data_IF_574108067532
#
_entry.id   IF_574108067532
#
_cell.length_a   1.000
_cell.length_b   1.000
_cell.length_c   1.000
_cell.angle_alpha   90.00
_cell.angle_beta   90.00
_cell.angle_gamma   90.00
#
_symmetry.space_group_name_H-M   'P 1'
#
loop_
_entity.id
_entity.type
_entity.pdbx_description
1 polymer ?
#
# COMPACT_ATOMS: atom_id res chain seq x y z
N UNK A 1 -8.50 0.31 9.41
CA UNK A 1 -7.61 -0.73 8.42
C UNK A 1 -7.02 0.28 7.53
N UNK A 2 -5.57 0.59 8.30
CA UNK A 2 -4.65 1.73 7.47
C UNK A 2 -4.98 2.31 6.58
N UNK A 3 -5.11 3.80 5.94
CA UNK A 3 -4.62 4.36 5.23
C UNK A 3 -3.61 5.22 5.46
N UNK A 4 -2.61 5.47 4.08
CA UNK A 4 -1.53 6.61 4.47
C UNK A 4 -1.85 7.85 4.08
N UNK A 5 -1.97 8.64 5.41
CA UNK A 5 -2.45 10.46 5.70
C UNK A 5 -1.70 11.09 4.59
N UNK A 6 -2.60 11.93 3.66
CA UNK A 6 -2.25 12.53 2.79
C UNK A 6 -1.02 13.58 2.73
N UNK A 7 -0.94 13.85 4.19
CA UNK A 7 -0.28 15.00 4.44
C UNK A 7 1.61 14.67 5.03
N UNK A 8 1.05 13.27 4.48
CA UNK A 8 2.68 12.68 4.67
C UNK A 8 3.28 12.46 3.43
N UNK A 9 2.42 12.72 2.38
CA UNK A 9 3.09 13.17 0.76
C UNK A 9 3.19 14.74 0.39
N UNK A 10 3.35 15.52 1.55
CA UNK A 10 3.54 16.80 1.37
C UNK A 10 4.57 17.69 2.29
N UNK A 11 5.53 18.21 1.32
CA UNK A 11 6.50 19.35 2.27
C UNK A 11 7.68 18.37 2.43
N UNK A 12 7.90 18.86 3.69
CA UNK A 12 9.24 18.04 4.46
C UNK A 12 8.76 16.87 4.65
N UNK A 13 7.76 16.35 5.51
CA UNK A 13 7.13 14.95 5.14
C UNK A 13 7.69 13.81 4.19
N UNK A 14 7.16 14.02 2.88
CA UNK A 14 7.40 13.71 1.77
C UNK A 14 8.91 13.77 1.60
N UNK A 15 9.59 14.65 2.29
CA UNK A 15 11.33 14.55 1.85
C UNK A 15 11.91 13.10 2.94
N UNK A 16 11.23 13.34 4.00
CA UNK A 16 11.44 12.64 5.31
C UNK A 16 11.35 11.38 4.73
N UNK A 17 10.34 11.06 3.54
CA UNK A 17 9.90 9.47 3.35
C UNK A 17 8.48 9.02 4.36
N UNK A 18 8.20 9.81 5.43
CA UNK A 18 7.52 9.53 6.83
C UNK A 18 6.31 8.65 6.46
N UNK A 19 5.76 8.58 4.67
CA UNK A 19 4.91 7.41 3.70
C UNK A 19 4.98 6.27 3.93
N UNK A 20 6.44 5.84 4.10
CA UNK A 20 6.96 4.90 3.35
C UNK A 20 6.56 4.27 5.22
N UNK A 21 7.20 4.81 6.21
CA UNK A 21 6.83 4.49 7.71
C UNK A 21 5.63 4.16 8.30
N UNK A 22 5.14 4.99 7.80
CA UNK A 22 3.48 4.63 7.78
C UNK A 22 2.82 3.47 7.36
N UNK A 23 3.13 3.07 6.04
CA UNK A 23 3.35 2.11 5.58
C UNK A 23 3.01 0.70 6.06
N UNK A 24 4.54 0.69 6.89
CA UNK A 24 5.45 -0.12 7.30
C UNK A 24 4.76 -0.56 8.70
N UNK A 25 3.98 0.46 9.51
CA UNK A 25 2.78 0.35 10.73
C UNK A 25 1.53 -0.11 10.22
N UNK A 26 0.98 0.48 9.30
CA UNK A 26 -0.43 -0.02 8.73
C UNK A 26 -0.28 -1.62 8.51
N UNK A 27 0.74 -2.06 7.45
CA UNK A 27 0.62 -3.68 7.19
C UNK A 27 1.25 -4.56 8.79
N UNK A 28 1.92 -3.79 9.38
CA UNK A 28 2.44 -5.01 10.65
C UNK A 28 0.81 -4.88 11.58
N UNK A 29 0.22 -3.93 11.73
CA UNK A 29 -1.09 -3.98 12.59
C UNK A 29 -1.59 -4.86 11.64
N UNK A 30 -1.63 -5.30 10.10
CA UNK A 30 -2.32 -6.24 9.45
C UNK A 30 -2.26 -7.16 9.57
N UNK A 31 -1.16 -7.49 9.59
CA UNK A 31 -0.44 -8.78 9.71
C UNK A 31 -1.15 -9.27 11.09
N UNK A 32 -0.67 -8.38 12.42
CA UNK A 32 -1.02 -8.87 13.43
C UNK A 32 -2.56 -9.47 13.92
N UNK A 33 -3.52 -8.32 13.21
CA UNK A 33 -4.62 -8.41 13.00
C UNK A 33 -5.43 -10.39 12.09
N UNK A 34 -4.61 -10.54 11.24
CA UNK A 34 -4.53 -11.63 10.40
C UNK A 34 -4.17 -12.99 10.98
N UNK A 35 -3.97 -12.66 12.41
CA UNK A 35 -2.40 -13.72 12.49
C UNK A 35 -1.78 -14.29 11.46
N UNK A 36 -1.24 -13.75 10.55
CA UNK A 36 0.13 -13.98 9.95
C UNK A 36 1.12 -14.28 10.42
N UNK A 37 1.38 -15.30 9.82
CA UNK A 37 3.09 -15.38 10.76
C UNK A 37 4.41 -15.57 9.51
N UNK A 38 5.65 -15.80 9.79
CA UNK A 38 6.86 -15.80 8.52
C UNK A 38 6.86 -17.33 8.17
N UNK A 39 5.90 -18.58 8.11
CA UNK A 39 5.77 -19.81 7.97
C UNK A 39 4.81 -19.30 6.31
N UNK A 40 4.15 -18.63 6.20
CA UNK A 40 3.06 -18.01 5.04
C UNK A 40 4.16 -17.22 4.34
N UNK A 41 4.11 -17.57 2.61
CA UNK A 41 4.84 -16.14 1.59
C UNK A 41 3.60 -15.25 1.83
N UNK A 42 4.33 -13.81 2.00
CA UNK A 42 3.61 -12.45 1.66
C UNK A 42 3.64 -12.05 0.59
N UNK A 43 2.78 -11.90 -0.25
CA UNK A 43 2.90 -11.36 -1.55
C UNK A 43 2.45 -10.40 -1.89
N UNK A 44 3.32 -9.30 -2.31
CA UNK A 44 3.32 -7.77 -1.79
C UNK A 44 3.59 -6.87 -3.30
N UNK A 45 2.59 -6.03 -3.73
CA UNK A 45 3.18 -5.31 -4.93
C UNK A 45 4.43 -4.74 -4.79
N UNK A 46 5.19 -4.30 -5.97
CA UNK A 46 6.10 -3.83 -6.16
C UNK A 46 6.18 -2.17 -6.07
N UNK A 47 4.79 -1.49 -6.19
CA UNK A 47 4.56 -0.10 -6.19
C UNK A 47 5.88 0.51 -5.15
N UNK A 48 6.16 1.69 -4.81
CA UNK A 48 7.42 2.20 -4.39
C UNK A 48 7.14 2.87 -2.91
N UNK A 49 5.58 2.68 -2.62
CA UNK A 49 4.89 3.05 -1.16
C UNK A 49 5.22 1.56 -0.61
N UNK A 50 5.35 0.85 -1.03
CA UNK A 50 5.67 -0.66 -0.28
C UNK A 50 7.15 -0.94 -0.25
N UNK A 51 8.21 -0.39 -0.63
CA UNK A 51 9.47 -0.76 -0.34
C UNK A 51 9.99 -0.95 0.51
N UNK A 52 9.84 -0.12 1.72
CA UNK A 52 10.02 -0.23 2.81
C UNK A 52 9.36 -1.62 3.71
N UNK A 53 8.53 -1.62 3.49
CA UNK A 53 7.51 -2.52 4.00
C UNK A 53 8.45 -3.74 3.81
N UNK A 54 8.49 -3.86 1.87
CA UNK A 54 9.07 -5.82 1.49
C UNK A 54 10.79 -5.60 2.49
N UNK A 55 11.08 -4.62 2.64
CA UNK A 55 12.52 -4.51 3.77
C UNK A 55 12.22 -4.98 4.83
N UNK A 56 11.39 -4.49 5.86
CA UNK A 56 11.22 -4.93 6.99
C UNK A 56 10.64 -6.16 7.32
N UNK A 57 9.81 -6.80 6.45
CA UNK A 57 9.32 -7.94 6.93
C UNK A 57 10.36 -8.95 6.32
N UNK A 58 11.13 -9.04 5.28
CA UNK A 58 12.38 -9.31 4.84
C UNK A 58 13.50 -9.28 6.48
N UNK A 59 13.60 -8.35 7.18
CA UNK A 59 14.77 -8.20 8.29
C UNK A 59 13.91 -9.07 9.08
N UNK A 60 12.84 -9.11 9.31
CA UNK A 60 11.74 -9.63 10.25
C UNK A 60 11.64 -11.47 9.93
N UNK A 61 12.18 -11.61 8.96
CA UNK A 61 12.18 -13.25 8.49
C UNK A 61 11.13 -13.72 7.97
N UNK A 62 9.84 -12.56 7.53
CA UNK A 62 9.33 -12.99 6.40
C UNK A 62 9.48 -13.57 4.99
N UNK A 63 8.92 -14.93 4.21
CA UNK A 63 9.32 -14.92 3.02
C UNK A 63 8.60 -13.92 2.29
N UNK A 64 8.86 -12.69 1.72
CA UNK A 64 8.19 -11.74 1.22
C UNK A 64 8.33 -12.18 -0.70
N UNK A 65 7.55 -11.89 -1.06
CA UNK A 65 7.26 -12.34 -2.80
C UNK A 65 6.64 -11.31 -3.52
N UNK A 66 7.77 -10.67 -4.45
CA UNK A 66 7.12 -9.23 -5.00
C UNK A 66 6.38 -9.72 -6.29
N UNK A 67 5.09 -9.28 -6.40
CA UNK A 67 4.40 -10.05 -7.20
C UNK A 67 3.14 -8.83 -7.47
N UNK A 68 2.60 -8.88 -9.02
CA UNK A 68 1.07 -8.51 -9.43
C UNK A 68 0.30 -9.21 -8.78
N UNK A 69 -0.39 -8.04 -8.19
CA UNK A 69 -1.49 -7.78 -7.35
C UNK A 69 -2.38 -8.57 -8.61
N UNK A 70 -3.53 -9.47 -8.20
CA UNK A 70 -4.60 -9.42 -9.64
C UNK A 70 -5.64 -10.26 -8.93
N UNK A 71 -7.25 -9.75 -9.84
CA UNK A 71 -8.43 -10.37 -8.98
C UNK A 71 -8.74 -9.94 -8.28
N UNK A 72 -9.31 -10.62 -7.13
CA UNK A 72 -10.72 -9.61 -5.98
C UNK A 72 -9.77 -9.31 -4.90
N UNK A 73 -8.42 -9.31 -4.78
CA UNK A 73 -7.47 -8.59 -3.93
C UNK A 73 -7.44 -7.03 -4.92
N UNK A 74 -7.02 -7.23 -6.02
CA UNK A 74 -7.14 -5.86 -6.38
C UNK A 74 -7.97 -5.11 -6.41
N UNK A 75 -9.30 -5.68 -7.13
CA UNK A 75 -11.02 -5.15 -6.99
C UNK A 75 -10.89 -4.59 -5.45
N UNK A 76 -10.73 -5.01 -4.67
CA UNK A 76 -10.56 -4.67 -2.95
C UNK A 76 -10.08 -3.27 -2.46
N UNK A 77 -8.78 -3.08 -3.49
CA UNK A 77 -7.93 -2.21 -3.08
C UNK A 77 -8.03 -1.12 -4.16
N UNK A 78 -8.80 -1.27 -5.01
CA UNK A 78 -8.87 -0.14 -6.00
C UNK A 78 -10.03 0.55 -5.81
N UNK A 79 -11.37 -0.25 -5.13
CA UNK A 79 -12.83 0.17 -4.49
C UNK A 79 -12.29 0.84 -3.30
N UNK A 80 -11.41 0.73 -2.62
CA UNK A 80 -10.84 1.20 -1.27
C UNK A 80 -10.25 2.68 -1.40
N UNK A 81 -9.70 2.86 -2.63
CA UNK A 81 -8.85 3.63 -3.05
C UNK A 81 -9.86 4.66 -3.75
N UNK A 82 -10.75 4.42 -4.15
CA UNK A 82 -12.08 5.48 -4.96
C UNK A 82 -12.61 5.79 -3.95
N UNK A 83 -13.11 4.91 -3.20
CA UNK A 83 -13.61 5.73 -1.42
C UNK A 83 -13.13 6.41 -0.88
N UNK A 84 -11.54 6.14 -0.62
CA UNK A 84 -11.11 7.01 0.00
C UNK A 84 -10.82 8.59 -0.66
N UNK A 85 -10.67 9.08 -2.25
CA UNK A 85 -10.69 9.89 -3.00
C UNK A 85 -12.12 10.60 -3.09
N UNK A 86 -13.08 10.21 -3.04
CA UNK A 86 -13.91 10.34 -2.69
C UNK A 86 -14.87 11.13 -1.33
N UNK A 87 -14.36 10.63 -0.49
CA UNK A 87 -14.05 11.23 1.12
C UNK A 87 -13.68 12.38 1.52
N UNK A 88 -12.56 12.66 0.66
CA UNK A 88 -11.33 13.60 0.46
C UNK A 88 -11.32 15.21 -0.81
N UNK A 89 -12.83 14.35 -1.12
CA UNK A 89 -13.66 15.95 -2.02
C UNK A 89 -12.88 15.32 -3.59
N UNK A 90 -12.18 14.31 -3.96
CA UNK A 90 -12.00 14.18 -5.67
C UNK A 90 -13.33 13.52 -5.94
N UNK A 91 -13.37 14.34 -6.68
CA UNK A 91 -14.92 13.78 -7.89
C UNK A 91 -14.52 13.51 -9.11
N UNK A 92 -15.63 12.48 -9.99
CA UNK A 92 -15.00 12.21 -11.13
C UNK A 92 -13.64 11.21 -11.15
N UNK A 93 -12.97 10.64 -9.94
CA UNK A 93 -12.00 9.59 -10.42
C UNK A 93 -12.75 8.18 -10.80
N UNK A 94 -11.67 7.56 -11.57
CA UNK A 94 -12.06 6.10 -12.11
C UNK A 94 -10.66 5.51 -12.36
N UNK A 95 -10.49 4.64 -12.24
CA UNK A 95 -9.69 3.75 -12.52
C UNK A 95 -9.24 3.82 -13.80
N UNK A 96 -9.96 3.79 -14.67
CA UNK A 96 -9.40 3.84 -15.95
C UNK A 96 -8.59 5.53 -15.95
N UNK A 97 -9.41 6.23 -15.66
CA UNK A 97 -8.62 7.81 -15.62
C UNK A 97 -6.81 7.62 -14.48
N UNK A 98 -6.72 6.72 -13.93
CA UNK A 98 -5.54 6.12 -13.36
C UNK A 98 -4.84 5.32 -13.80
N UNK A 99 -4.79 4.32 -14.63
CA UNK A 99 -4.19 3.37 -15.45
C UNK A 99 -3.54 4.12 -15.99
N UNK A 100 -3.65 5.18 -16.95
CA UNK A 100 -3.00 5.96 -17.72
C UNK A 100 -1.59 6.56 -16.97
N UNK A 101 -1.47 7.06 -16.03
CA UNK A 101 -0.71 7.51 -15.00
C UNK A 101 0.06 6.54 -14.29
N UNK A 102 -0.35 5.45 -13.41
CA UNK A 102 0.08 4.67 -12.62
C UNK A 102 0.12 3.33 -13.48
N UNK A 103 0.34 2.87 -14.19
CA UNK A 103 0.63 2.12 -14.64
C UNK A 103 1.97 1.52 -15.60
N UNK A 104 2.58 2.49 -16.07
CA UNK A 104 4.40 2.47 -16.39
C UNK A 104 5.42 2.45 -15.25
N UNK A 105 4.75 1.89 -14.53
CA UNK A 105 6.15 1.58 -13.23
C UNK A 105 6.46 0.50 -13.31
#
# INVERSE_FOLDING_TARGET
MGEIPVDLFQGRRFREKLYLEKAVEIVLEGLEALGAGPEEPIHICTGYVLSRVREVLRERGYRVIPSKIVGETQRMAEEAFLRSLERIGVRGASLEAGRRRFLHL
#
